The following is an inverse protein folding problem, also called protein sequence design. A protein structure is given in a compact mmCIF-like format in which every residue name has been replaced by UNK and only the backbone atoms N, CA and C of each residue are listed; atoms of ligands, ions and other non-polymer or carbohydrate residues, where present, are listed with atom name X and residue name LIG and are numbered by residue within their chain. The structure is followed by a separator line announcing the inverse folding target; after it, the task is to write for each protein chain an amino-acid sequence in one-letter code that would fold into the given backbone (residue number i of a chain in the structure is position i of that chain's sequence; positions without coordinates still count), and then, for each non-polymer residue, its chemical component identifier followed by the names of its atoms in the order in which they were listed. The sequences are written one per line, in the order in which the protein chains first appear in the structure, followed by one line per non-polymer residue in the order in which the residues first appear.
data_IF_984837895839
#
_entry.id   IF_984837895839
#
_cell.length_a   1.000
_cell.length_b   1.000
_cell.length_c   1.000
_cell.angle_alpha   90.00
_cell.angle_beta   90.00
_cell.angle_gamma   90.00
#
_symmetry.space_group_name_H-M   'P 1'
#
loop_
_entity.id
_entity.type
_entity.pdbx_description
1 polymer ?
#
# COMPACT_ATOMS: atom_id res chain seq x y z
N UNK A 1 34.07 27.55 66.58
CA UNK A 1 32.60 26.58 66.63
C UNK A 1 31.87 27.01 65.05
N UNK A 2 32.69 26.14 63.55
CA UNK A 2 32.02 26.55 62.44
C UNK A 2 32.26 25.82 61.54
N UNK A 3 33.19 24.31 61.79
CA UNK A 3 32.81 23.16 61.13
C UNK A 3 31.66 22.25 60.85
N UNK A 4 31.20 22.21 62.42
CA UNK A 4 30.11 21.13 62.21
C UNK A 4 29.02 21.69 60.87
N UNK A 5 28.90 22.55 60.46
CA UNK A 5 27.01 23.21 59.79
C UNK A 5 27.56 22.73 58.19
N UNK A 6 28.54 22.81 58.18
CA UNK A 6 28.99 22.55 56.75
C UNK A 6 28.70 20.86 56.36
N UNK A 7 29.15 20.02 57.38
CA UNK A 7 28.75 18.39 56.88
C UNK A 7 27.52 18.27 57.26
N UNK A 8 26.45 18.90 57.53
CA UNK A 8 24.95 18.23 57.52
C UNK A 8 24.45 18.92 56.37
N UNK A 9 24.47 20.43 56.20
CA UNK A 9 24.41 20.79 54.51
C UNK A 9 24.52 20.21 53.48
N UNK A 10 26.41 19.68 53.39
CA UNK A 10 26.73 18.56 52.34
C UNK A 10 25.85 17.12 51.98
N UNK A 11 25.64 16.51 53.03
CA UNK A 11 24.51 15.40 53.17
C UNK A 11 23.10 15.81 52.65
N UNK A 12 22.70 16.34 52.84
CA UNK A 12 21.21 17.38 52.67
C UNK A 12 21.11 17.93 51.48
N UNK A 13 22.16 18.27 50.93
CA UNK A 13 22.22 18.77 49.25
C UNK A 13 22.74 17.11 48.60
N UNK A 14 23.49 16.57 49.02
CA UNK A 14 23.65 15.01 48.41
C UNK A 14 22.60 14.18 48.27
N UNK A 15 21.61 14.13 49.33
CA UNK A 15 20.11 13.66 49.45
C UNK A 15 19.37 14.24 48.33
N UNK A 16 19.24 14.94 48.55
CA UNK A 16 18.39 15.87 47.77
C UNK A 16 18.20 16.04 46.17
N UNK A 17 20.03 15.89 45.62
CA UNK A 17 20.54 15.66 44.63
C UNK A 17 20.07 14.17 44.18
N UNK A 18 20.63 12.88 44.81
CA UNK A 18 20.05 11.96 44.64
C UNK A 18 18.70 11.27 44.54
N UNK A 19 17.69 11.87 45.35
CA UNK A 19 16.37 11.86 44.71
C UNK A 19 15.84 12.53 43.42
N UNK A 20 16.10 13.62 43.26
CA UNK A 20 15.64 14.52 41.74
C UNK A 20 16.45 13.34 40.85
N UNK A 21 17.69 13.05 40.73
CA UNK A 21 18.32 12.67 39.60
C UNK A 21 17.39 10.87 39.39
N UNK A 22 16.92 9.97 40.59
CA UNK A 22 15.97 9.43 40.23
C UNK A 22 14.44 9.74 40.09
N UNK A 23 14.09 10.69 39.99
CA UNK A 23 12.64 11.19 39.81
C UNK A 23 13.23 11.48 38.42
N UNK A 24 14.57 12.20 38.21
CA UNK A 24 14.04 12.44 36.72
C UNK A 24 14.47 11.22 35.64
N UNK A 25 15.38 10.10 35.91
CA UNK A 25 15.43 8.56 35.58
C UNK A 25 14.19 8.19 35.33
N UNK A 26 12.98 8.23 36.55
CA UNK A 26 11.99 7.46 35.94
C UNK A 26 10.86 8.78 35.28
N UNK A 27 11.06 9.64 34.79
CA UNK A 27 10.40 10.40 34.48
C UNK A 27 10.20 10.43 32.95
N UNK A 28 11.67 10.61 32.32
CA UNK A 28 12.53 10.13 31.09
C UNK A 28 12.26 8.85 30.39
N UNK A 29 12.02 7.68 31.60
CA UNK A 29 11.76 6.30 30.95
C UNK A 29 10.60 5.98 30.72
N UNK A 30 9.55 6.91 31.30
CA UNK A 30 7.92 6.79 31.31
C UNK A 30 7.89 7.37 29.88
N UNK A 31 8.64 8.32 29.52
CA UNK A 31 7.81 9.24 28.26
C UNK A 31 8.42 7.98 27.10
N UNK A 32 9.65 7.81 27.22
CA UNK A 32 10.38 7.17 26.16
C UNK A 32 9.38 5.77 26.07
N UNK A 33 8.72 5.23 26.41
CA UNK A 33 8.67 4.19 26.38
C UNK A 33 6.94 3.84 26.37
N UNK A 34 5.97 5.12 26.77
CA UNK A 34 5.32 5.56 25.76
C UNK A 34 5.11 5.87 24.27
N UNK A 35 6.43 6.76 24.02
CA UNK A 35 6.24 6.74 22.23
C UNK A 35 6.62 5.40 21.92
N UNK A 36 7.24 4.24 22.62
CA UNK A 36 7.59 3.19 21.42
C UNK A 36 6.00 2.46 21.46
N UNK A 37 5.29 2.21 22.27
CA UNK A 37 4.43 1.83 22.29
C UNK A 37 3.43 1.96 21.56
N UNK A 38 3.23 3.32 21.26
CA UNK A 38 2.41 3.95 20.62
C UNK A 38 2.70 4.26 18.81
N UNK A 39 4.16 3.89 18.61
CA UNK A 39 4.45 4.24 17.06
C UNK A 39 4.25 2.80 16.29
N UNK A 40 4.38 1.95 16.98
CA UNK A 40 4.38 0.70 16.54
C UNK A 40 2.72 0.09 15.59
N UNK A 41 1.71 0.91 15.74
CA UNK A 41 0.20 0.59 15.15
C UNK A 41 -0.43 1.49 14.60
N UNK A 42 0.49 1.82 13.37
CA UNK A 42 0.02 2.94 12.56
C UNK A 42 -0.50 1.15 11.15
N UNK A 43 -1.69 0.84 11.28
CA UNK A 43 -2.08 -0.03 10.38
C UNK A 43 -1.56 0.78 8.67
N UNK A 44 -0.90 0.49 8.19
CA UNK A 44 -0.34 0.37 6.51
C UNK A 44 -1.74 0.12 5.78
N UNK A 45 -2.96 0.75 5.76
CA UNK A 45 -3.73 0.57 5.12
C UNK A 45 -3.12 0.54 3.58
N UNK A 46 -2.67 -0.45 3.08
CA UNK A 46 -2.51 -0.68 1.33
C UNK A 46 -3.99 -0.93 0.83
N UNK A 47 -4.29 0.09 0.74
CA UNK A 47 -5.40 -0.09 -0.56
C UNK A 47 -5.06 -1.05 -1.65
N UNK A 48 -5.65 -2.24 -1.62
CA UNK A 48 -5.82 -3.34 -2.30
C UNK A 48 -6.23 -2.39 -3.63
N UNK A 49 -5.83 -2.09 -5.02
CA UNK A 49 -6.33 -1.67 -6.04
C UNK A 49 -7.82 -2.81 -5.79
N UNK A 50 -9.33 -2.04 -5.73
CA UNK A 50 -10.29 -3.07 -6.18
C UNK A 50 -10.61 -2.57 -7.60
N UNK A 51 -9.94 -4.20 -8.27
CA UNK A 51 -9.82 -3.88 -9.98
C UNK A 51 -10.61 -5.36 -10.09
N UNK A 52 -11.39 -4.63 -11.36
CA UNK A 52 -12.77 -5.64 -11.59
C UNK A 52 -12.22 -6.34 -12.48
N UNK A 53 -11.20 -5.63 -13.21
CA UNK A 53 -10.01 -7.18 -14.36
C UNK A 53 -9.18 -7.62 -13.41
N UNK A 54 -9.47 -9.21 -13.70
CA UNK A 54 -8.11 -9.34 -12.72
C UNK A 54 -6.87 -10.14 -13.88
N UNK A 55 -6.85 -10.06 -15.07
CA UNK A 55 -5.81 -10.43 -15.68
C UNK A 55 -6.26 -10.29 -17.71
N UNK A 56 -4.85 -9.88 -18.16
CA UNK A 56 -5.20 -10.37 -19.62
C UNK A 56 -3.85 -11.04 -20.33
N UNK A 57 -4.93 -11.93 -21.00
CA UNK A 57 -3.79 -13.29 -21.50
C UNK A 57 -3.86 -12.69 -23.43
N UNK A 58 -2.92 -12.99 -24.38
CA UNK A 58 -3.04 -13.62 -25.01
C UNK A 58 -2.43 -14.69 -26.18
N UNK A 59 -3.12 -15.70 -26.75
CA UNK A 59 -2.69 -16.77 -27.50
C UNK A 59 -2.94 -16.80 -29.01
N UNK A 60 -2.46 -17.50 -29.64
CA UNK A 60 -3.08 -18.22 -30.88
C UNK A 60 -3.24 -19.65 -30.40
N UNK A 61 -4.62 -19.89 -30.73
CA UNK A 61 -5.89 -20.91 -30.84
C UNK A 61 -5.82 -21.37 -32.67
N UNK A 62 -5.77 -22.40 -33.00
CA UNK A 62 -6.36 -23.57 -34.40
C UNK A 62 -7.72 -22.99 -34.38
N UNK A 63 -8.40 -22.56 -35.40
CA UNK A 63 -9.67 -22.96 -35.57
C UNK A 63 -9.91 -24.10 -36.65
N UNK A 64 -10.93 -25.13 -35.77
CA UNK A 64 -11.29 -26.32 -36.43
C UNK A 64 -11.97 -25.49 -38.08
N UNK A 65 -11.58 -25.99 -39.14
CA UNK A 65 -11.88 -25.23 -40.11
C UNK A 65 -12.00 -26.67 -41.58
N UNK A 66 -12.70 -26.87 -42.38
CA UNK A 66 -12.72 -27.70 -43.70
C UNK A 66 -11.89 -27.80 -43.81
N UNK A 67 -11.54 -29.38 -44.05
CA UNK A 67 -9.95 -29.62 -44.48
C UNK A 67 -9.14 -28.53 -45.40
N UNK A 68 -8.22 -27.50 -45.21
CA UNK A 68 -6.96 -27.23 -46.09
C UNK A 68 -6.03 -25.97 -45.30
N UNK A 69 -6.80 -25.33 -44.12
CA UNK A 69 -6.26 -24.48 -43.80
C UNK A 69 -6.37 -24.47 -42.31
N UNK A 70 -5.48 -24.88 -41.12
CA UNK A 70 -5.15 -24.64 -39.97
C UNK A 70 -5.37 -22.82 -39.72
N UNK A 71 -6.20 -22.05 -39.59
CA UNK A 71 -6.51 -20.74 -39.45
C UNK A 71 -6.01 -20.62 -37.68
N UNK A 72 -4.74 -19.97 -38.16
CA UNK A 72 -3.95 -19.34 -36.51
C UNK A 72 -5.09 -18.17 -36.25
N UNK A 73 -6.00 -18.22 -35.14
CA UNK A 73 -6.59 -16.94 -34.71
C UNK A 73 -5.97 -16.29 -33.36
N UNK A 74 -6.02 -15.12 -33.55
CA UNK A 74 -5.54 -14.46 -32.13
C UNK A 74 -6.70 -14.49 -30.71
N UNK A 75 -6.39 -15.19 -29.85
CA UNK A 75 -7.35 -15.06 -28.86
C UNK A 75 -7.05 -14.02 -27.75
N UNK A 76 -7.44 -13.00 -27.53
CA UNK A 76 -7.49 -12.24 -25.91
C UNK A 76 -8.48 -12.90 -25.41
N UNK A 77 -7.91 -12.75 -23.95
CA UNK A 77 -8.86 -13.24 -22.86
C UNK A 77 -8.55 -12.14 -21.56
N UNK A 78 -10.06 -11.51 -21.22
CA UNK A 78 -10.09 -10.64 -20.39
C UNK A 78 -10.90 -11.19 -18.85
N UNK A 79 -10.15 -11.13 -18.11
CA UNK A 79 -10.03 -11.72 -16.25
C UNK A 79 -11.18 -10.87 -16.06
N UNK A 80 -12.82 -11.13 -15.42
CA UNK A 80 -13.32 -10.10 -15.01
C UNK A 80 -13.87 -10.73 -13.55
N UNK A 81 -13.87 -9.95 -12.18
CA UNK A 81 -13.96 -10.40 -11.30
C UNK A 81 -15.79 -10.73 -10.88
N UNK A 82 -16.41 -10.06 -12.03
CA UNK A 82 -18.06 -10.02 -11.66
C UNK A 82 -17.75 -10.13 -13.12
N UNK A 83 -19.43 -11.36 -13.42
CA UNK A 83 -19.73 -11.00 -15.24
C UNK A 83 -20.18 -9.78 -15.91
N UNK A 84 -19.67 -9.52 -16.92
CA UNK A 84 -20.05 -8.04 -17.58
C UNK A 84 -20.37 -8.18 -19.09
N UNK A 85 -20.79 -7.41 -19.61
CA UNK A 85 -21.23 -7.35 -21.24
C UNK A 85 -20.89 -6.09 -22.09
N UNK A 86 -19.70 -6.75 -22.27
CA UNK A 86 -18.51 -5.62 -23.27
C UNK A 86 -19.61 -4.73 -24.80
N UNK A 87 -19.16 -4.22 -25.24
CA UNK A 87 -19.21 -3.66 -26.93
C UNK A 87 -18.40 -3.94 -27.18
N UNK A 88 -18.40 -4.55 -28.69
CA UNK A 88 -17.01 -4.36 -29.53
C UNK A 88 -17.74 -3.85 -30.59
N UNK A 89 -16.41 -2.46 -30.53
CA UNK A 89 -16.33 -1.78 -31.91
C UNK A 89 -15.22 -2.21 -32.96
N UNK A 90 -15.05 -2.21 -34.14
CA UNK A 90 -13.78 -1.90 -34.63
C UNK A 90 -14.02 -0.81 -35.34
N UNK A 91 -12.46 0.16 -34.79
CA UNK A 91 -12.64 1.32 -35.68
C UNK A 91 -11.61 1.56 -36.87
N UNK A 92 -11.80 2.33 -38.04
CA UNK A 92 -10.99 2.09 -39.34
C UNK A 92 -10.47 3.30 -38.72
N UNK A 93 -8.71 3.47 -39.70
CA UNK A 93 -7.94 4.06 -39.71
C UNK A 93 -7.41 4.89 -38.63
N UNK A 94 -6.27 4.69 -37.46
CA UNK A 94 -5.74 2.82 -37.73
C UNK A 94 -7.19 2.40 -37.58
N UNK A 95 -6.57 0.95 -37.88
CA UNK A 95 -7.35 -0.09 -37.69
C UNK A 95 -7.33 -0.95 -35.78
N UNK A 96 -8.18 -0.73 -35.17
CA UNK A 96 -8.41 -0.60 -34.01
C UNK A 96 -9.44 -1.55 -33.33
N UNK A 97 -9.58 -2.56 -32.57
CA UNK A 97 -10.46 -3.43 -31.99
C UNK A 97 -10.13 -2.65 -30.34
N UNK A 98 -11.79 -2.21 -30.25
CA UNK A 98 -12.00 -1.33 -28.75
C UNK A 98 -12.72 -2.17 -27.95
N UNK A 99 -12.66 -2.79 -27.28
CA UNK A 99 -13.57 -3.11 -26.32
C UNK A 99 -14.32 -2.27 -25.03
N UNK A 100 -15.38 -2.05 -25.33
CA UNK A 100 -15.97 -0.94 -23.97
C UNK A 100 -16.57 -2.16 -22.75
N UNK A 101 -16.03 -1.77 -21.68
CA UNK A 101 -16.87 -2.17 -20.56
C UNK A 101 -17.32 -1.11 -19.40
N UNK A 102 -18.28 -0.54 -19.47
CA UNK A 102 -18.44 0.70 -19.01
C UNK A 102 -18.93 0.28 -17.21
N UNK A 103 -18.91 -0.45 -17.03
CA UNK A 103 -18.81 -1.30 -15.25
C UNK A 103 -17.72 -1.73 -14.94
N UNK A 104 -16.07 -1.61 -15.42
CA UNK A 104 -15.17 -1.82 -15.26
C UNK A 104 -13.81 -1.25 -15.05
N UNK A 105 -13.58 -1.25 -13.74
CA UNK A 105 -12.46 0.09 -13.17
C UNK A 105 -11.29 -1.32 -13.66
N UNK A 106 -10.03 -0.44 -14.32
CA UNK A 106 -8.96 -0.94 -13.72
C UNK A 106 -7.84 -0.16 -13.83
N UNK A 107 -7.37 -0.38 -12.24
CA UNK A 107 -6.22 0.76 -11.64
C UNK A 107 -4.85 -0.27 -11.62
N UNK A 108 -3.56 0.26 -12.60
CA UNK A 108 -2.20 0.09 -12.65
C UNK A 108 -2.04 0.94 -11.81
N UNK A 109 -1.23 0.55 -11.02
CA UNK A 109 -0.12 1.54 -9.63
C UNK A 109 0.90 2.33 -10.95
N UNK A 110 0.50 3.69 -10.03
CA UNK A 110 1.36 5.08 -11.34
C UNK A 110 0.65 5.30 -12.60
N UNK A 111 -0.38 4.51 -13.48
CA UNK A 111 -0.66 4.80 -13.95
C UNK A 111 -2.14 5.49 -13.98
N UNK A 112 -2.26 6.86 -14.74
CA UNK A 112 -3.51 7.50 -14.72
C UNK A 112 -4.61 6.69 -15.35
N UNK A 113 -5.81 6.94 -14.84
CA UNK A 113 -7.39 5.99 -15.06
C UNK A 113 -7.89 6.23 -16.67
N UNK A 114 -7.34 7.35 -17.11
CA UNK A 114 -7.41 7.56 -18.52
C UNK A 114 -6.13 8.16 -19.14
N UNK A 115 -6.16 8.14 -20.35
CA UNK A 115 -4.50 9.20 -21.03
C UNK A 115 -5.19 10.53 -21.06
N UNK A 116 -3.88 11.57 -21.39
CA UNK A 116 -4.36 12.84 -21.64
C UNK A 116 -5.18 12.92 -23.16
N UNK A 117 -6.02 13.34 -22.91
CA UNK A 117 -6.37 13.92 -24.82
C UNK A 117 -5.81 15.01 -25.05
#
# INVERSE_FOLDING_TARGET
MRQSDGLFQQRHAARVCSVMLVVVVWFTSAILSGAILSGALMPSSAHAAENSILGLRLGVIGVEGDAAQSEQTLRVVIETRTPVTPRVTLLHDPYRLVVDMPATHWQVENVPPRGIL
#
